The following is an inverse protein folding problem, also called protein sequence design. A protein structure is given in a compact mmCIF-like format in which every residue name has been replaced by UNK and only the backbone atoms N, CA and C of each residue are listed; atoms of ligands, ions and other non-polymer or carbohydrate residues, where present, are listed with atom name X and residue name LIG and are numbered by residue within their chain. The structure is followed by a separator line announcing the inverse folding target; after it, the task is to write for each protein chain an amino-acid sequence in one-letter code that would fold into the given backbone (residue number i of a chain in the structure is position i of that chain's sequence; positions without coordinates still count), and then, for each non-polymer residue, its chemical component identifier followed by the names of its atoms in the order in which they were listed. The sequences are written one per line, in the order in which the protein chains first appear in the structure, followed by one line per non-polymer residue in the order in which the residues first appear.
data_IF_548283969037
#
_entry.id   IF_548283969037
#
_cell.length_a   1.000
_cell.length_b   1.000
_cell.length_c   1.000
_cell.angle_alpha   90.00
_cell.angle_beta   90.00
_cell.angle_gamma   90.00
#
_symmetry.space_group_name_H-M   'P 1'
#
loop_
_entity.id
_entity.type
_entity.pdbx_description
1 polymer ?
#
# COMPACT_ATOMS: atom_id res chain seq x y z
N UNK A 1 -9.37 -16.10 15.40
CA UNK A 1 -10.01 -14.52 14.98
C UNK A 1 -10.59 -14.52 13.46
N UNK A 2 -11.81 -14.41 12.81
CA UNK A 2 -12.24 -14.43 11.71
C UNK A 2 -12.87 -13.18 11.64
N UNK A 3 -12.22 -12.70 10.48
CA UNK A 3 -12.20 -11.33 10.11
C UNK A 3 -14.08 -11.10 9.74
N UNK A 4 -14.98 -10.40 10.41
CA UNK A 4 -16.24 -10.42 9.68
C UNK A 4 -15.93 -9.49 8.30
N UNK A 5 -15.85 -10.20 6.84
CA UNK A 5 -15.98 -9.28 5.80
C UNK A 5 -17.55 -9.08 5.59
N UNK A 6 -17.79 -8.10 6.44
CA UNK A 6 -19.69 -7.55 5.79
C UNK A 6 -19.01 -6.04 4.91
N UNK A 7 -20.03 -6.23 3.51
CA UNK A 7 -20.29 -5.23 2.57
C UNK A 7 -21.17 -4.27 3.24
N UNK A 8 -22.00 -4.51 4.32
CA UNK A 8 -22.86 -3.71 5.23
C UNK A 8 -22.31 -3.66 6.79
N UNK A 9 -21.33 -2.80 7.07
CA UNK A 9 -21.05 -2.88 8.60
C UNK A 9 -22.62 -1.70 8.76
N UNK A 10 -22.36 -1.65 10.46
CA UNK A 10 -23.95 -1.08 10.88
C UNK A 10 -23.51 0.89 10.69
N UNK A 11 -23.04 0.95 10.60
CA UNK A 11 -22.75 2.73 10.07
C UNK A 11 -23.23 2.53 8.66
N UNK A 12 -24.09 3.67 8.84
CA UNK A 12 -24.82 3.59 7.49
C UNK A 12 -23.63 4.94 6.44
N UNK A 13 -22.73 4.14 5.81
CA UNK A 13 -21.94 4.96 4.85
C UNK A 13 -22.64 5.63 4.03
N UNK A 14 -22.45 7.26 4.08
CA UNK A 14 -22.98 8.05 3.47
C UNK A 14 -22.62 7.68 1.76
N UNK A 15 -23.53 8.14 1.13
CA UNK A 15 -23.33 8.01 -0.25
C UNK A 15 -23.20 9.31 -0.99
N UNK A 16 -22.76 9.57 -1.95
CA UNK A 16 -22.45 10.77 -2.52
C UNK A 16 -24.30 11.38 -3.20
N UNK A 17 -24.12 12.22 -2.95
CA UNK A 17 -25.80 12.90 -3.58
C UNK A 17 -25.58 12.72 -4.88
N UNK A 18 -24.70 12.97 -5.28
CA UNK A 18 -24.48 12.87 -6.86
C UNK A 18 -23.34 12.20 -7.77
N UNK A 19 -23.62 11.70 -8.70
CA UNK A 19 -22.33 11.73 -9.40
C UNK A 19 -21.42 13.25 -10.00
N UNK A 20 -20.47 13.29 -9.24
CA UNK A 20 -19.57 14.44 -9.75
C UNK A 20 -18.82 14.41 -10.74
N UNK A 21 -18.36 15.30 -11.54
CA UNK A 21 -17.45 15.01 -12.90
C UNK A 21 -17.72 13.21 -13.55
N UNK A 22 -18.76 13.53 -14.02
CA UNK A 22 -18.98 12.15 -14.45
C UNK A 22 -18.57 12.33 -15.44
N UNK A 23 -17.91 10.94 -16.09
CA UNK A 23 -17.18 10.61 -17.26
C UNK A 23 -17.38 9.31 -17.63
N UNK A 24 -17.68 8.84 -18.81
CA UNK A 24 -18.37 7.27 -19.56
C UNK A 24 -17.37 7.14 -20.81
N UNK A 25 -16.26 6.24 -21.36
CA UNK A 25 -15.75 6.52 -22.09
C UNK A 25 -15.97 4.35 -23.06
N UNK A 26 -16.45 4.27 -23.78
CA UNK A 26 -16.65 3.09 -24.53
C UNK A 26 -15.01 2.45 -25.61
N UNK A 27 -15.21 1.50 -24.99
CA UNK A 27 -13.58 0.32 -25.76
C UNK A 27 -14.25 -0.56 -26.84
N UNK A 28 -13.81 -1.10 -27.70
CA UNK A 28 -14.73 -2.25 -28.27
C UNK A 28 -13.25 -3.50 -27.52
N UNK A 29 -13.53 -4.74 -27.95
CA UNK A 29 -12.80 -5.75 -26.99
C UNK A 29 -11.75 -5.86 -27.06
N UNK A 30 -10.76 -4.74 -27.70
CA UNK A 30 -9.60 -5.30 -28.11
C UNK A 30 -8.62 -3.72 -27.27
N UNK A 31 -9.94 -2.61 -26.70
CA UNK A 31 -9.35 -1.68 -25.73
C UNK A 31 -9.17 -0.48 -27.05
N UNK A 32 -9.68 -0.38 -28.14
CA UNK A 32 -9.66 0.68 -29.06
C UNK A 32 -10.74 1.88 -28.32
N UNK A 33 -10.71 2.65 -28.54
CA UNK A 33 -11.75 3.59 -28.28
C UNK A 33 -12.69 3.75 -29.26
N UNK A 34 -14.55 3.92 -28.50
CA UNK A 34 -15.23 3.52 -30.24
C UNK A 34 -15.89 4.77 -29.59
N UNK A 35 -16.34 4.84 -28.74
CA UNK A 35 -17.30 6.24 -27.86
C UNK A 35 -17.43 5.89 -26.64
N UNK A 36 -18.10 7.38 -26.08
CA UNK A 36 -17.96 7.99 -25.07
C UNK A 36 -18.04 8.93 -25.35
N UNK A 37 -17.65 10.23 -23.95
CA UNK A 37 -17.64 11.50 -23.89
C UNK A 37 -16.41 12.00 -24.08
N UNK A 38 -16.71 13.81 -24.85
CA UNK A 38 -15.17 14.57 -24.76
C UNK A 38 -15.21 15.39 -23.31
N UNK A 39 -16.43 15.36 -22.65
CA UNK A 39 -15.87 16.22 -21.54
C UNK A 39 -16.67 15.46 -20.51
N UNK A 40 -16.37 16.04 -19.09
CA UNK A 40 -17.04 15.36 -17.68
C UNK A 40 -18.37 16.18 -17.75
N UNK A 41 -19.29 15.41 -17.23
CA UNK A 41 -20.48 16.05 -16.99
C UNK A 41 -20.21 16.81 -15.37
N UNK A 42 -20.48 17.84 -15.22
CA UNK A 42 -20.06 18.34 -13.81
C UNK A 42 -20.64 17.83 -12.44
N UNK A 43 -22.24 17.55 -12.62
CA UNK A 43 -23.32 17.04 -11.98
C UNK A 43 -24.08 16.18 -12.17
N UNK A 44 -24.52 15.08 -12.17
CA UNK A 44 -25.53 14.14 -12.25
C UNK A 44 -26.14 13.34 -11.57
N UNK A 45 -27.25 13.69 -11.37
CA UNK A 45 -28.29 13.23 -9.90
C UNK A 45 -28.72 11.72 -10.13
N UNK A 46 -28.34 11.01 -8.99
CA UNK A 46 -28.51 9.76 -8.88
C UNK A 46 -29.78 9.13 -9.24
N UNK A 47 -29.62 8.29 -10.08
CA UNK A 47 -30.99 6.85 -10.43
C UNK A 47 -31.84 8.02 -11.61
N UNK A 48 -31.13 9.12 -11.88
CA UNK A 48 -31.95 9.47 -13.19
C UNK A 48 -31.12 9.13 -14.77
N UNK A 49 -31.69 9.41 -15.87
CA UNK A 49 -31.55 9.18 -17.22
C UNK A 49 -30.12 10.12 -17.73
N UNK A 50 -28.96 10.11 -17.92
CA UNK A 50 -28.06 10.56 -19.27
C UNK A 50 -28.23 10.25 -20.37
N UNK A 51 -28.21 11.31 -21.24
CA UNK A 51 -27.87 11.64 -22.76
C UNK A 51 -26.85 11.37 -22.94
N UNK A 52 -25.79 10.31 -23.25
CA UNK A 52 -24.73 9.94 -24.13
C UNK A 52 -25.17 9.64 -25.23
N UNK A 53 -23.91 9.88 -26.36
CA UNK A 53 -23.99 9.00 -27.28
C UNK A 53 -23.09 8.14 -27.33
N UNK A 54 -23.27 6.66 -27.66
CA UNK A 54 -22.51 5.67 -28.05
C UNK A 54 -22.67 4.74 -28.96
N UNK A 55 -21.86 4.08 -29.84
CA UNK A 55 -21.62 2.77 -30.74
C UNK A 55 -21.85 2.06 -30.65
N UNK A 56 -23.19 1.54 -31.35
CA UNK A 56 -23.98 0.40 -31.06
C UNK A 56 -23.19 -0.62 -31.44
N UNK A 57 -22.51 -1.84 -30.44
CA UNK A 57 -22.42 -2.77 -30.34
C UNK A 57 -22.27 -3.98 -29.44
N UNK A 58 -21.93 -5.31 -30.31
CA UNK A 58 -23.06 -6.35 -29.35
C UNK A 58 -21.85 -6.97 -28.04
N UNK A 59 -20.69 -6.55 -28.06
CA UNK A 59 -19.77 -6.92 -26.75
C UNK A 59 -18.29 -5.93 -27.00
N UNK A 60 -18.91 -4.53 -26.04
CA UNK A 60 -17.91 -3.49 -25.71
C UNK A 60 -17.62 -3.62 -24.45
N UNK A 61 -17.03 -2.63 -23.88
CA UNK A 61 -16.14 -2.24 -22.46
C UNK A 61 -16.94 -1.19 -22.42
N UNK A 62 -17.55 -0.53 -21.00
CA UNK A 62 -17.77 0.77 -20.61
C UNK A 62 -16.87 1.34 -19.22
N UNK A 63 -15.91 2.11 -19.54
CA UNK A 63 -15.51 2.37 -17.86
C UNK A 63 -16.62 4.02 -17.90
N UNK A 64 -16.79 3.84 -16.76
CA UNK A 64 -17.89 4.74 -15.77
C UNK A 64 -16.89 5.16 -14.88
N UNK A 65 -16.73 6.64 -14.53
CA UNK A 65 -15.80 6.80 -13.49
C UNK A 65 -16.66 8.48 -12.76
N UNK A 66 -17.07 8.74 -11.60
CA UNK A 66 -17.54 9.76 -11.23
C UNK A 66 -16.49 10.38 -10.55
N UNK A 67 -15.58 11.30 -10.83
CA UNK A 67 -14.00 11.68 -10.39
C UNK A 67 -14.45 12.66 -8.63
N UNK A 68 -15.25 12.72 -8.19
CA UNK A 68 -15.74 13.46 -7.61
C UNK A 68 -15.39 14.88 -7.53
N UNK A 69 -16.78 15.52 -6.62
CA UNK A 69 -17.08 16.74 -6.42
C UNK A 69 -15.52 17.86 -6.08
N UNK A 70 -14.77 18.81 -7.27
CA UNK A 70 -13.74 19.65 -7.16
C UNK A 70 -12.79 18.93 -7.59
N UNK A 71 -12.76 17.54 -8.22
CA UNK A 71 -11.52 17.21 -8.96
C UNK A 71 -11.79 17.43 -10.39
N UNK A 72 -10.83 18.00 -10.87
CA UNK A 72 -10.88 18.22 -12.23
C UNK A 72 -9.66 18.26 -13.03
N UNK A 73 -8.71 17.73 -11.77
CA UNK A 73 -6.96 17.69 -12.36
C UNK A 73 -6.29 16.34 -13.30
N UNK A 74 -7.75 15.56 -13.21
CA UNK A 74 -7.31 13.68 -13.92
C UNK A 74 -9.18 13.71 -14.52
N UNK A 75 -8.63 13.02 -15.95
CA UNK A 75 -9.75 12.17 -16.68
C UNK A 75 -9.58 11.06 -17.56
N UNK A 76 -10.43 10.46 -17.56
CA UNK A 76 -10.03 9.06 -18.72
C UNK A 76 -9.70 9.77 -20.23
N UNK A 77 -9.87 10.60 -20.58
CA UNK A 77 -9.49 11.24 -21.57
C UNK A 77 -10.34 10.07 -23.02
N UNK A 78 -9.47 10.68 -24.18
CA UNK A 78 -9.97 9.99 -25.71
C UNK A 78 -9.16 9.12 -25.91
N UNK A 79 -8.56 8.63 -25.09
CA UNK A 79 -7.32 7.14 -25.63
C UNK A 79 -7.89 6.05 -25.81
N UNK A 80 -7.03 5.03 -25.66
CA UNK A 80 -7.81 3.74 -25.85
C UNK A 80 -7.64 3.40 -24.27
N UNK A 81 -8.15 2.13 -23.55
CA UNK A 81 -8.36 1.20 -22.66
C UNK A 81 -6.82 1.17 -21.68
N UNK A 82 -5.98 1.24 -22.31
CA UNK A 82 -4.64 1.11 -21.53
C UNK A 82 -4.36 2.46 -21.17
N UNK A 83 -4.47 3.40 -22.02
CA UNK A 83 -4.78 4.99 -21.68
C UNK A 83 -5.10 5.29 -20.46
N UNK A 84 -6.57 4.74 -20.14
CA UNK A 84 -7.28 4.64 -19.14
C UNK A 84 -6.79 4.32 -17.72
N UNK A 85 -6.05 2.42 -18.08
CA UNK A 85 -5.36 2.09 -16.90
C UNK A 85 -4.55 2.88 -16.39
N UNK A 86 -3.80 3.35 -17.36
CA UNK A 86 -2.14 4.22 -16.69
C UNK A 86 -3.31 6.17 -15.48
N UNK A 87 -4.39 6.03 -15.52
CA UNK A 87 -4.80 7.28 -14.44
C UNK A 87 -4.89 6.52 -13.22
N UNK A 88 -4.74 7.15 -12.64
CA UNK A 88 -3.86 7.24 -10.85
C UNK A 88 -4.44 9.03 -10.05
N UNK A 89 -5.19 8.80 -8.82
CA UNK A 89 -5.31 9.25 -8.00
C UNK A 89 -4.17 9.26 -7.06
N UNK A 90 -3.63 10.48 -6.80
CA UNK A 90 -2.61 10.64 -5.37
C UNK A 90 -3.54 10.00 -4.30
N UNK A 91 -2.40 9.45 -3.12
CA UNK A 91 -3.20 9.23 -2.02
C UNK A 91 -3.53 10.29 -1.18
N UNK A 92 -3.10 11.34 -1.20
CA UNK A 92 -3.54 12.52 -0.67
C UNK A 92 -4.91 13.29 -0.70
N UNK A 93 -5.37 12.86 -1.98
CA UNK A 93 -6.49 13.22 -2.25
C UNK A 93 -8.09 12.50 -1.87
N UNK A 94 -7.39 11.34 -1.37
CA UNK A 94 -8.98 10.27 -0.59
C UNK A 94 -8.50 10.35 1.23
N UNK A 95 -6.96 10.43 1.35
CA UNK A 95 -6.58 9.76 2.72
C UNK A 95 -7.61 10.52 3.45
N UNK A 96 -8.00 11.66 3.58
CA UNK A 96 -8.54 12.81 4.49
C UNK A 96 -10.08 12.75 4.71
N UNK A 97 -10.47 12.14 3.60
CA UNK A 97 -12.09 11.61 3.90
C UNK A 97 -12.82 11.21 4.60
N UNK A 98 -13.58 12.23 5.36
CA UNK A 98 -14.23 11.51 6.31
C UNK A 98 -15.47 10.57 6.07
N UNK A 99 -15.50 9.33 5.87
CA UNK A 99 -16.64 8.46 5.54
C UNK A 99 -18.28 8.82 6.15
N UNK A 100 -18.18 9.37 7.35
CA UNK A 100 -19.44 9.99 7.76
C UNK A 100 -19.68 11.52 7.66
N UNK A 101 -19.15 12.26 7.29
CA UNK A 101 -19.37 13.69 6.27
C UNK A 101 -20.04 13.56 4.67
N UNK A 102 -20.95 14.18 4.32
CA UNK A 102 -21.48 14.21 3.35
C UNK A 102 -20.36 14.73 1.70
N UNK A 103 -19.92 16.06 2.31
CA UNK A 103 -19.42 16.97 1.33
C UNK A 103 -17.71 16.14 1.41
N UNK A 104 -17.49 15.00 2.37
CA UNK A 104 -16.42 14.29 2.04
C UNK A 104 -16.71 12.65 0.73
N UNK A 105 -18.21 12.35 1.57
CA UNK A 105 -18.23 11.61 0.48
C UNK A 105 -18.42 11.93 -0.97
N UNK A 106 -18.86 13.12 -1.51
CA UNK A 106 -19.41 13.70 -2.73
C UNK A 106 -17.73 13.75 -3.23
N UNK A 107 -16.81 14.22 -2.85
CA UNK A 107 -15.31 13.83 -2.91
C UNK A 107 -14.90 13.02 -3.35
N UNK A 108 -15.34 11.58 -2.56
CA UNK A 108 -14.78 10.61 -3.33
C UNK A 108 -15.14 10.11 -4.56
N UNK A 109 -13.91 9.17 -5.21
CA UNK A 109 -14.27 8.89 -6.84
C UNK A 109 -14.92 7.71 -6.82
N UNK A 110 -15.80 7.55 -7.05
CA UNK A 110 -16.46 6.46 -7.64
C UNK A 110 -16.21 5.64 -9.02
N UNK A 111 -15.80 4.44 -9.56
CA UNK A 111 -15.99 3.93 -10.64
C UNK A 111 -16.45 2.34 -10.83
N UNK A 112 -16.53 2.07 -12.36
CA UNK A 112 -17.20 0.71 -12.31
C UNK A 112 -16.62 0.40 -13.77
N UNK A 113 -15.66 -0.35 -14.02
CA UNK A 113 -15.77 -0.84 -16.19
C UNK A 113 -16.73 -2.41 -15.65
N UNK A 114 -17.21 -2.23 -16.77
CA UNK A 114 -17.90 -3.01 -17.52
C UNK A 114 -17.39 -4.07 -18.78
N UNK A 115 -16.72 -4.98 -18.43
CA UNK A 115 -15.78 -5.67 -19.36
C UNK A 115 -16.56 -6.70 -20.81
N UNK A 116 -17.59 -6.23 -20.18
CA UNK A 116 -18.75 -7.18 -21.21
C UNK A 116 -19.93 -7.03 -21.07
N UNK A 117 -20.47 -5.70 -22.59
CA UNK A 117 -21.69 -5.03 -22.91
C UNK A 117 -21.96 -5.20 -23.52
N UNK A 118 -23.36 -5.14 -24.64
CA UNK A 118 -23.96 -4.87 -25.53
C UNK A 118 -24.62 -3.69 -25.38
N UNK A 119 -24.31 -2.56 -26.49
CA UNK A 119 -25.07 -1.07 -26.55
C UNK A 119 -25.71 -1.48 -28.07
N UNK A 120 -27.45 -1.17 -27.76
CA UNK A 120 -27.93 -1.15 -28.64
C UNK A 120 -29.03 -0.59 -28.81
N UNK A 121 -29.94 -0.10 -29.25
CA UNK A 121 -31.56 0.39 -29.82
C UNK A 121 -31.57 1.51 -28.32
N UNK A 122 -30.55 2.22 -27.72
CA UNK A 122 -30.47 3.02 -26.52
C UNK A 122 -30.63 2.27 -25.03
N UNK A 123 -30.05 1.31 -25.14
CA UNK A 123 -30.23 -0.31 -24.09
C UNK A 123 -28.61 0.08 -23.71
N UNK A 124 -28.32 -0.55 -22.92
CA UNK A 124 -27.23 -1.39 -22.45
C UNK A 124 -27.44 -2.10 -22.12
N UNK A 125 -26.85 -3.27 -21.91
CA UNK A 125 -27.06 -4.44 -21.48
C UNK A 125 -26.21 -5.66 -21.39
N UNK A 126 -26.31 -6.32 -20.16
CA UNK A 126 -25.46 -7.61 -20.18
C UNK A 126 -25.45 -8.42 -21.32
N UNK A 127 -24.18 -9.64 -21.66
CA UNK A 127 -24.55 -9.90 -23.35
C UNK A 127 -25.69 -10.87 -23.56
N UNK A 128 -26.20 -10.82 -22.04
CA UNK A 128 -27.79 -12.26 -22.32
C UNK A 128 -28.74 -11.45 -22.06
N UNK A 129 -28.98 -10.00 -22.69
CA UNK A 129 -30.01 -9.28 -22.86
C UNK A 129 -30.84 -8.68 -21.13
N UNK A 130 -30.30 -8.81 -20.77
CA UNK A 130 -30.43 -8.38 -19.14
C UNK A 130 -30.29 -6.85 -18.63
N UNK A 131 -31.37 -5.97 -18.63
CA UNK A 131 -31.59 -4.39 -18.23
C UNK A 131 -30.88 -4.63 -16.78
N UNK A 132 -30.35 -4.19 -16.35
CA UNK A 132 -29.34 -3.66 -15.25
C UNK A 132 -29.14 -2.43 -14.80
N UNK A 133 -29.52 -1.83 -13.38
CA UNK A 133 -29.52 -0.55 -13.16
C UNK A 133 -27.30 -0.36 -12.67
N UNK A 134 -26.82 0.19 -12.89
CA UNK A 134 -25.30 0.56 -13.15
C UNK A 134 -24.99 0.85 -11.54
N UNK A 135 -24.02 0.06 -10.92
CA UNK A 135 -24.11 0.72 -9.50
C UNK A 135 -22.34 0.88 -9.46
N UNK A 136 -22.16 2.09 -9.41
CA UNK A 136 -20.55 2.52 -8.79
C UNK A 136 -20.28 2.22 -7.84
N UNK A 137 -18.92 2.13 -7.85
CA UNK A 137 -18.69 1.05 -6.13
C UNK A 137 -17.05 2.46 -6.20
N UNK A 138 -16.95 2.89 -4.70
CA UNK A 138 -16.10 3.78 -4.18
C UNK A 138 -14.69 3.23 -4.66
N UNK A 139 -13.85 3.83 -5.47
CA UNK A 139 -12.31 3.62 -5.87
C UNK A 139 -11.18 3.16 -4.34
N UNK A 140 -11.40 3.30 -3.34
CA UNK A 140 -11.16 3.48 -2.21
C UNK A 140 -11.49 2.07 -1.46
N UNK A 141 -10.33 1.41 -0.47
CA UNK A 141 -10.46 0.32 0.37
C UNK A 141 -10.55 1.29 1.60
N UNK A 142 -11.42 0.72 2.98
CA UNK A 142 -10.95 1.29 4.08
C UNK A 142 -10.79 -0.18 4.69
N UNK A 143 -9.74 0.75 5.64
CA UNK A 143 -9.08 -0.43 6.79
C UNK A 143 -9.78 0.57 8.62
N UNK A 144 -9.75 -0.56 8.66
CA UNK A 144 -9.85 -0.30 10.61
C UNK A 144 -9.12 -1.79 10.55
N UNK A 145 -8.38 -1.07 12.06
CA UNK A 145 -7.32 -1.63 12.82
C UNK A 145 -8.05 -1.46 14.61
N UNK A 146 -8.10 -2.42 15.15
CA UNK A 146 -8.57 -2.42 16.56
C UNK A 146 -7.36 -3.23 16.80
N UNK A 147 -6.62 -2.99 18.39
CA UNK A 147 -5.50 -3.71 18.60
C UNK A 147 -5.38 -3.82 20.07
N UNK A 148 -5.15 -5.12 20.79
CA UNK A 148 -4.85 -5.02 22.27
C UNK A 148 -3.37 -5.47 22.74
N UNK A 149 -2.53 -4.88 23.24
CA UNK A 149 -1.09 -5.60 23.59
C UNK A 149 -0.82 -5.56 24.98
N UNK A 150 -0.70 -6.74 25.60
CA UNK A 150 -0.29 -6.88 26.83
C UNK A 150 0.97 -7.30 27.55
N UNK A 151 2.40 -8.25 26.61
CA UNK A 151 3.13 -8.49 27.13
C UNK A 151 4.26 -7.44 27.86
N UNK A 152 4.50 -8.30 29.40
CA UNK A 152 5.42 -7.48 29.90
C UNK A 152 7.06 -7.52 29.56
N UNK A 153 7.34 -5.98 30.13
CA UNK A 153 9.34 -5.79 29.60
C UNK A 153 9.63 -4.99 28.21
N UNK A 154 8.35 -5.06 27.82
CA UNK A 154 7.95 -3.96 26.41
C UNK A 154 6.48 -3.66 26.32
N UNK A 155 6.73 -2.49 25.52
CA UNK A 155 6.04 -1.58 25.14
C UNK A 155 5.47 -1.30 24.00
N UNK A 156 4.40 -1.13 23.11
CA UNK A 156 3.94 -1.21 21.67
C UNK A 156 4.50 0.35 21.92
N UNK A 157 5.33 0.70 20.85
CA UNK A 157 5.62 2.36 20.21
C UNK A 157 5.48 2.61 18.81
N UNK A 158 5.69 1.87 17.59
CA UNK A 158 5.37 1.90 16.63
C UNK A 158 4.06 1.10 15.78
N UNK A 159 3.44 1.23 14.66
CA UNK A 159 2.46 0.74 13.87
C UNK A 159 2.88 1.40 12.22
N UNK A 160 3.32 0.14 11.73
CA UNK A 160 3.66 0.46 10.27
C UNK A 160 2.51 0.19 9.05
N UNK A 161 1.70 0.41 8.53
CA UNK A 161 0.96 -0.18 7.56
C UNK A 161 2.21 -0.14 6.21
N UNK A 162 2.64 -1.20 5.76
CA UNK A 162 3.55 -1.37 4.69
C UNK A 162 3.28 -2.02 3.21
N UNK A 163 3.86 -1.79 2.38
CA UNK A 163 3.14 -2.04 1.43
C UNK A 163 1.94 -1.67 0.53
N UNK A 164 1.89 -0.38 1.18
CA UNK A 164 0.45 -0.41 0.79
C UNK A 164 0.71 0.95 -0.53
N UNK A 165 0.68 0.83 -1.47
CA UNK A 165 0.26 1.43 -3.26
C UNK A 165 -0.12 2.94 -3.12
N UNK A 166 1.17 3.51 -3.79
CA UNK A 166 0.98 5.45 -3.49
C UNK A 166 0.40 5.71 -3.57
N UNK A 167 -0.94 4.88 -5.35
CA UNK A 167 -2.10 5.41 -5.82
C UNK A 167 -3.11 5.13 -6.02
N UNK A 168 -3.96 5.71 -6.10
CA UNK A 168 -5.23 4.89 -6.55
C UNK A 168 -5.62 4.74 -7.50
N UNK A 169 -4.95 3.14 -8.90
CA UNK A 169 -5.37 2.79 -10.19
C UNK A 169 -6.91 3.00 -10.20
N UNK A 170 -7.07 3.80 -10.99
CA UNK A 170 -8.70 4.03 -11.59
C UNK A 170 -9.44 2.91 -12.11
N UNK A 171 -8.70 2.24 -13.27
CA UNK A 171 -9.21 0.96 -14.04
C UNK A 171 -8.07 0.05 -13.21
N UNK A 172 -8.73 -1.06 -13.34
CA UNK A 172 -7.61 -2.18 -12.83
C UNK A 172 -6.84 -2.37 -14.19
N UNK A 173 -5.79 -3.26 -14.24
CA UNK A 173 -5.06 -3.54 -15.63
C UNK A 173 -4.27 -5.02 -14.30
N UNK A 174 -5.42 -5.84 -14.61
CA UNK A 174 -4.91 -6.97 -13.95
C UNK A 174 -3.72 -7.77 -14.76
N UNK A 175 -2.24 -8.25 -14.39
CA UNK A 175 -1.59 -8.80 -14.23
C UNK A 175 -1.84 -10.28 -15.28
N UNK A 176 -1.57 -10.54 -16.40
CA UNK A 176 -2.05 -11.62 -17.28
C UNK A 176 -2.08 -13.47 -16.91
N UNK A 177 -1.36 -13.29 -15.99
CA UNK A 177 -1.11 -14.80 -15.46
C UNK A 177 -1.92 -14.86 -14.12
N UNK A 178 -1.14 -13.81 -13.09
CA UNK A 178 -1.63 -13.61 -11.57
C UNK A 178 -2.70 -13.16 -11.35
N UNK A 179 -3.77 -12.49 -11.65
CA UNK A 179 -3.99 -11.65 -11.93
C UNK A 179 -4.63 -10.23 -10.55
N UNK A 180 -3.43 -10.37 -10.44
CA UNK A 180 -2.62 -9.06 -9.53
C UNK A 180 -2.38 -7.63 -9.75
N UNK A 181 -3.00 -7.05 -9.18
CA UNK A 181 -2.93 -5.30 -9.54
C UNK A 181 -2.94 -4.70 -7.86
N UNK A 182 -1.98 -3.38 -7.98
CA UNK A 182 -1.49 -2.66 -8.81
C UNK A 182 -0.45 -3.54 -9.59
N UNK A 183 0.48 -3.36 -10.22
CA UNK A 183 2.02 -3.18 -10.41
C UNK A 183 3.24 -3.58 -9.53
N UNK A 184 3.51 -4.59 -9.47
CA UNK A 184 4.57 -4.90 -8.30
C UNK A 184 5.94 -3.58 -8.74
N UNK A 185 5.90 -3.10 -10.09
CA UNK A 185 6.63 -2.16 -10.10
C UNK A 185 6.17 -0.69 -9.97
N UNK A 186 5.00 -0.94 -9.68
CA UNK A 186 4.36 0.87 -8.92
C UNK A 186 4.72 0.92 -7.78
N UNK A 187 4.90 2.34 -7.26
CA UNK A 187 5.06 3.01 -6.20
C UNK A 187 4.53 2.51 -4.96
N UNK A 188 4.94 1.99 -3.95
CA UNK A 188 4.40 1.72 -2.28
C UNK A 188 4.98 2.69 -1.32
N UNK A 189 4.40 2.40 -0.62
CA UNK A 189 4.65 3.53 0.45
C UNK A 189 4.06 2.86 2.10
N UNK A 190 4.99 3.74 2.96
CA UNK A 190 4.57 2.69 4.57
C UNK A 190 3.80 3.88 5.22
N UNK A 191 2.34 3.59 5.79
CA UNK A 191 1.96 4.77 6.33
C UNK A 191 2.11 4.27 7.88
N UNK A 192 2.96 5.45 8.36
CA UNK A 192 3.10 5.40 9.97
C UNK A 192 2.09 5.94 11.07
N UNK A 193 1.80 5.28 11.72
CA UNK A 193 1.14 6.31 12.62
C UNK A 193 1.40 6.85 13.74
N UNK A 194 1.34 8.15 14.32
CA UNK A 194 1.76 9.27 14.98
C UNK A 194 1.67 8.50 17.00
N UNK A 195 2.14 8.38 17.80
CA UNK A 195 2.30 8.39 19.04
C UNK A 195 0.70 8.34 19.73
N UNK A 196 -0.14 9.39 19.31
CA UNK A 196 -1.24 9.45 19.74
C UNK A 196 -2.28 8.20 19.23
N UNK A 197 -2.11 8.29 17.64
CA UNK A 197 -2.98 7.14 17.06
C UNK A 197 -2.73 5.62 17.85
N UNK A 198 -1.38 5.41 17.99
CA UNK A 198 -0.71 4.48 18.87
C UNK A 198 -1.37 3.99 19.96
N UNK A 199 -1.11 5.20 20.80
CA UNK A 199 -2.44 5.37 21.91
C UNK A 199 -4.03 5.12 22.32
N UNK A 200 -4.73 5.09 21.31
CA UNK A 200 -5.74 4.74 20.82
C UNK A 200 -6.15 3.47 20.87
N UNK A 201 -5.24 2.71 20.51
CA UNK A 201 -6.23 1.73 20.12
C UNK A 201 -7.25 0.90 19.34
N UNK A 202 -7.36 2.17 18.43
CA UNK A 202 -8.14 2.09 16.85
C UNK A 202 -7.27 3.01 16.04
N UNK A 203 -7.39 2.73 14.74
CA UNK A 203 -7.11 3.48 14.10
C UNK A 203 -8.24 2.86 12.44
N UNK A 204 -8.22 3.79 11.57
CA UNK A 204 -9.11 3.35 10.44
C UNK A 204 -8.78 4.69 9.17
N UNK A 205 -8.52 4.20 8.31
CA UNK A 205 -7.93 5.12 6.98
C UNK A 205 -8.79 3.98 5.71
N UNK A 206 -8.08 4.87 4.74
CA UNK A 206 -8.35 4.91 3.09
C UNK A 206 -7.09 4.84 2.65
N UNK A 207 -7.40 3.08 1.78
CA UNK A 207 -6.12 2.74 1.16
C UNK A 207 -6.53 2.08 -0.29
N UNK A 208 -5.10 2.30 -0.62
CA UNK A 208 -5.44 1.63 -2.43
C UNK A 208 -5.79 0.48 -2.49
N UNK A 209 -6.48 -0.24 -3.62
CA UNK A 209 -6.84 -1.36 -3.99
C UNK A 209 -5.33 -2.15 -3.97
N UNK A 210 -5.16 -3.56 -3.06
CA UNK A 210 -3.92 -4.11 -3.31
C UNK A 210 -4.03 -5.46 -3.62
N UNK A 211 -4.30 -6.28 -4.73
CA UNK A 211 -5.25 -7.37 -5.17
C UNK A 211 -3.28 -8.31 -5.20
N UNK A 212 -3.15 -9.42 -4.67
CA UNK A 212 -1.73 -10.36 -4.29
C UNK A 212 -2.38 -11.92 -4.17
N UNK A 213 -3.86 -11.92 -4.69
CA UNK A 213 -4.01 -13.25 -5.25
C UNK A 213 -4.11 -14.36 -3.59
N UNK A 214 -4.07 -15.55 -3.89
CA UNK A 214 -4.32 -15.88 -2.82
C UNK A 214 -3.23 -17.52 -2.58
N UNK A 215 -2.06 -17.62 -1.63
CA UNK A 215 -1.70 -18.83 -1.13
C UNK A 215 -1.98 -19.84 -0.12
N UNK A 216 -2.41 -20.99 -0.65
CA UNK A 216 -2.80 -22.68 0.04
C UNK A 216 -1.34 -22.74 0.86
N UNK A 217 -0.82 -22.22 1.29
CA UNK A 217 0.17 -22.80 2.33
C UNK A 217 0.02 -21.76 3.29
N UNK A 218 -0.34 -20.91 3.68
CA UNK A 218 -1.68 -20.18 4.75
C UNK A 218 -2.79 -20.76 5.48
N UNK A 219 -2.43 -22.04 5.61
CA UNK A 219 -3.65 -22.91 6.04
C UNK A 219 -4.46 -22.20 7.27
N UNK A 220 -3.68 -21.20 8.01
CA UNK A 220 -4.67 -20.74 8.84
C UNK A 220 -3.92 -18.94 9.09
N UNK A 221 -4.96 -18.78 10.22
CA UNK A 221 -3.99 -17.29 10.31
C UNK A 221 -2.68 -17.29 11.01
N UNK A 222 -1.95 -18.26 11.79
CA UNK A 222 -0.40 -18.47 12.64
C UNK A 222 0.44 -18.78 11.35
N UNK A 223 -0.25 -19.46 9.84
CA UNK A 223 0.69 -19.62 8.59
C UNK A 223 0.48 -18.11 7.19
N UNK A 224 -0.25 -17.48 7.95
CA UNK A 224 -0.26 -15.93 7.09
C UNK A 224 0.84 -15.07 7.33
N UNK A 225 2.33 -15.65 6.98
CA UNK A 225 3.12 -15.61 7.71
C UNK A 225 4.47 -14.95 5.96
N UNK A 226 5.42 -14.37 6.62
CA UNK A 226 6.09 -13.53 5.18
C UNK A 226 6.45 -14.53 4.11
N UNK A 227 7.05 -15.81 4.26
CA UNK A 227 7.13 -16.87 3.75
C UNK A 227 5.81 -17.77 2.71
N UNK A 228 4.93 -17.23 3.21
CA UNK A 228 3.31 -17.76 2.82
C UNK A 228 3.09 -16.35 1.95
N UNK A 229 2.99 -15.64 2.22
CA UNK A 229 2.50 -14.21 1.58
C UNK A 229 3.56 -13.94 0.32
N UNK A 230 2.10 -13.67 -0.67
CA UNK A 230 2.76 -13.29 -2.31
C UNK A 230 3.66 -12.03 -2.28
N UNK A 231 4.41 -11.92 -3.35
CA UNK A 231 5.69 -10.50 -2.89
C UNK A 231 4.06 -9.69 -3.12
N UNK A 232 4.77 -8.12 -2.33
CA UNK A 232 3.88 -7.00 -2.88
C UNK A 232 2.53 -7.10 -1.55
N UNK A 233 2.12 -8.16 -1.20
CA UNK A 233 1.37 -8.07 0.25
C UNK A 233 1.32 -7.05 0.99
N UNK A 234 0.41 -6.34 1.39
CA UNK A 234 0.18 -4.94 2.51
C UNK A 234 0.18 -5.84 3.66
N UNK A 235 0.86 -5.40 4.67
CA UNK A 235 0.70 -5.90 6.03
C UNK A 235 0.78 -4.59 7.00
N UNK A 236 0.46 -4.79 7.88
CA UNK A 236 0.53 -4.07 9.34
C UNK A 236 1.87 -4.81 10.39
N UNK A 237 2.87 -3.73 10.58
CA UNK A 237 4.23 -4.16 11.63
C UNK A 237 3.50 -3.51 12.61
N UNK A 238 3.08 -4.18 13.99
CA UNK A 238 3.60 -3.56 15.38
C UNK A 238 4.75 -3.73 15.72
N UNK A 239 5.23 -2.96 16.75
CA UNK A 239 6.55 -2.64 17.21
C UNK A 239 6.81 -2.24 18.23
N UNK A 240 7.04 -3.73 19.11
CA UNK A 240 6.83 -3.07 20.54
C UNK A 240 9.09 -2.50 20.90
N UNK A 241 9.11 -1.95 21.70
CA UNK A 241 10.51 -1.75 22.17
C UNK A 241 10.12 -2.23 23.81
N UNK A 242 11.79 -2.66 24.01
CA UNK A 242 11.51 -3.03 25.26
C UNK A 242 12.58 -1.91 26.77
N UNK A 243 11.76 -2.01 27.57
CA UNK A 243 11.41 -0.82 28.99
C UNK A 243 12.37 -0.81 29.44
N UNK A 244 13.61 -1.51 29.37
CA UNK A 244 14.48 -1.35 29.52
C UNK A 244 15.96 -1.50 28.91
N UNK A 245 16.08 -2.05 27.60
CA UNK A 245 16.96 -1.79 26.29
C UNK A 245 16.02 -1.36 25.31
N UNK A 246 15.38 0.46 24.92
CA UNK A 246 14.78 0.44 23.79
C UNK A 246 15.27 -0.04 22.48
N UNK A 247 16.90 -0.33 22.36
CA UNK A 247 17.21 -1.28 20.80
C UNK A 247 16.31 -3.00 20.71
N UNK A 248 16.21 -3.54 21.66
CA UNK A 248 15.82 -4.53 21.95
C UNK A 248 14.35 -4.35 21.62
N UNK A 249 13.58 -5.14 19.85
CA UNK A 249 12.32 -5.17 20.16
C UNK A 249 11.43 -5.89 19.72
N UNK A 250 10.23 -6.47 19.37
CA UNK A 250 9.04 -7.50 19.29
C UNK A 250 8.11 -7.03 17.92
N UNK A 251 8.98 -7.60 16.46
CA UNK A 251 7.70 -7.08 15.38
C UNK A 251 6.58 -8.03 15.35
N UNK A 252 5.73 -7.68 15.44
CA UNK A 252 4.10 -8.35 15.20
C UNK A 252 4.02 -7.93 13.61
N UNK A 253 4.24 -8.77 12.54
CA UNK A 253 3.66 -9.05 11.52
C UNK A 253 2.50 -9.17 10.86
N UNK A 254 1.36 -8.88 10.82
CA UNK A 254 0.26 -9.40 10.14
C UNK A 254 -0.40 -8.95 8.92
N UNK A 255 -0.23 -9.63 8.22
CA UNK A 255 -0.49 -9.84 6.43
C UNK A 255 -2.22 -9.63 6.42
N UNK A 256 -2.70 -8.41 5.66
CA UNK A 256 -4.01 -7.83 5.33
C UNK A 256 -4.46 -8.83 3.98
N UNK A 257 -5.83 -8.53 3.78
CA UNK A 257 -6.97 -9.41 2.76
C UNK A 257 -7.88 -10.00 3.31
N UNK A 258 -8.48 -10.82 2.38
CA UNK A 258 -9.59 -11.28 2.98
C UNK A 258 -9.73 -12.18 4.14
N UNK A 259 -11.07 -12.69 4.54
CA UNK A 259 -11.19 -13.22 5.79
C UNK A 259 -10.56 -14.83 5.78
N UNK A 260 -10.43 -15.58 4.71
CA UNK A 260 -9.48 -16.51 4.48
C UNK A 260 -8.45 -16.39 4.53
N UNK A 261 -7.46 -16.66 5.90
CA UNK A 261 -6.21 -16.64 5.96
C UNK A 261 -5.17 -17.11 4.49
N UNK A 262 -5.79 -17.73 3.35
CA UNK A 262 -5.14 -17.81 2.36
C UNK A 262 -4.95 -16.76 1.27
N UNK A 263 -6.42 -15.94 1.66
CA UNK A 263 -6.62 -14.52 0.21
C UNK A 263 -5.47 -13.42 1.05
N UNK A 264 -5.17 -13.18 0.32
CA UNK A 264 -4.00 -11.49 0.16
C UNK A 264 -4.07 -10.72 -0.40
N UNK A 265 -5.86 -10.16 -0.95
CA UNK A 265 -6.52 -9.74 -1.46
C UNK A 265 -6.62 -7.91 -0.84
N UNK A 266 -6.82 -7.27 -0.71
CA UNK A 266 -7.46 -5.93 -0.68
C UNK A 266 -8.17 -4.78 -1.92
N UNK A 267 -9.02 -5.05 -1.77
CA UNK A 267 -10.20 -4.73 -3.20
C UNK A 267 -10.75 -3.28 -3.02
N UNK A 268 -10.70 -2.56 -3.77
CA UNK A 268 -11.33 -1.23 -3.91
C UNK A 268 -13.32 -1.27 -3.58
N UNK A 269 -13.95 -0.50 -2.59
CA UNK A 269 -15.07 -0.48 -2.50
C UNK A 269 -15.44 -1.93 -0.89
N UNK A 270 -14.27 -2.10 -0.43
CA UNK A 270 -14.67 -3.18 0.65
C UNK A 270 -13.70 -2.65 1.93
N UNK A 271 -14.47 -2.90 3.14
CA UNK A 271 -14.23 -2.63 4.81
C UNK A 271 -13.84 -3.86 4.96
N UNK A 272 -12.26 -3.35 5.07
CA UNK A 272 -11.29 -4.72 5.71
C UNK A 272 -11.28 -4.31 7.56
N UNK A 273 -11.75 -4.78 8.59
CA UNK A 273 -12.03 -4.98 10.10
C UNK A 273 -11.51 -5.80 10.50
N UNK A 274 -10.33 -5.64 10.92
CA UNK A 274 -9.49 -6.04 11.70
C UNK A 274 -9.00 -6.00 13.58
N UNK A 275 -9.13 -7.13 14.35
CA UNK A 275 -8.88 -7.07 15.59
C UNK A 275 -7.89 -8.08 15.62
N UNK A 276 -6.34 -7.25 16.55
CA UNK A 276 -5.74 -7.47 16.28
C UNK A 276 -5.19 -7.63 18.02
N UNK A 277 -5.02 -9.17 18.50
CA UNK A 277 -4.58 -9.37 20.15
C UNK A 277 -3.24 -9.79 20.10
N UNK A 278 -2.48 -8.92 20.51
CA UNK A 278 -0.79 -9.11 20.97
C UNK A 278 -0.92 -9.65 22.49
N UNK A 279 -0.62 -11.07 22.77
CA UNK A 279 -0.46 -11.49 24.28
C UNK A 279 0.19 -13.08 23.95
N UNK A 280 1.36 -12.76 24.99
CA UNK A 280 2.24 -14.27 25.38
C UNK A 280 2.77 -14.13 26.29
N UNK A 281 3.39 -15.04 26.85
CA UNK A 281 3.83 -15.20 28.74
C UNK A 281 5.83 -14.72 28.27
N UNK A 282 6.34 -16.05 27.38
CA UNK A 282 7.55 -15.99 26.71
C UNK A 282 7.82 -15.61 25.92
N UNK A 283 9.18 -14.82 25.29
CA UNK A 283 9.74 -14.54 24.04
C UNK A 283 8.60 -15.98 22.94
N UNK A 284 8.29 -15.04 22.03
CA UNK A 284 7.99 -15.69 21.00
C UNK A 284 8.61 -16.58 19.98
N UNK A 285 10.23 -17.44 20.19
CA UNK A 285 10.77 -17.53 19.29
C UNK A 285 10.50 -18.24 18.05
N UNK A 286 9.29 -19.49 18.60
CA UNK A 286 8.82 -20.13 17.70
C UNK A 286 7.49 -19.61 16.79
N UNK A 287 6.99 -18.24 17.02
CA UNK A 287 5.84 -17.73 16.46
C UNK A 287 6.75 -16.64 15.19
N UNK A 288 6.53 -17.26 13.81
CA UNK A 288 7.00 -16.73 12.63
C UNK A 288 6.43 -15.43 12.01
N UNK A 289 5.28 -15.16 12.98
CA UNK A 289 4.77 -13.52 12.48
C UNK A 289 5.61 -12.73 13.63
N UNK A 290 6.09 -13.16 14.69
CA UNK A 290 7.49 -12.35 15.25
C UNK A 290 8.56 -12.22 14.91
N UNK A 291 9.65 -11.15 14.73
CA UNK A 291 10.54 -10.96 14.47
C UNK A 291 11.18 -10.68 15.67
N UNK A 292 12.05 -11.25 16.86
CA UNK A 292 12.61 -10.63 17.88
C UNK A 292 14.18 -9.93 16.97
N UNK A 293 14.19 -8.76 17.81
CA UNK A 293 15.31 -7.66 17.23
C UNK A 293 15.50 -7.32 18.56
N UNK A 294 17.04 -7.94 18.44
CA UNK A 294 18.16 -8.04 19.67
C UNK A 294 19.79 -7.50 18.89
N UNK A 295 19.34 -6.21 18.45
CA UNK A 295 20.71 -5.95 17.60
C UNK A 295 22.11 -5.80 18.72
N UNK A 296 23.10 -6.42 18.09
CA UNK A 296 24.63 -6.34 18.72
C UNK A 296 24.88 -4.46 18.11
N UNK A 297 25.72 -4.33 19.01
CA UNK A 297 26.31 -2.67 17.88
C UNK A 297 27.45 -3.42 17.43
N UNK A 298 27.74 -2.56 16.03
CA UNK A 298 28.57 -2.68 15.23
C UNK A 298 30.14 -3.06 15.64
N UNK A 299 30.41 -1.86 16.69
CA UNK A 299 31.57 -2.12 17.46
C UNK A 299 31.94 -3.32 18.69
N UNK A 300 30.49 -3.87 18.52
CA UNK A 300 30.90 -5.13 19.72
C UNK A 300 30.85 -5.98 19.05
N UNK A 301 30.01 -6.54 18.00
CA UNK A 301 30.72 -8.22 17.07
C UNK A 301 29.81 -7.78 15.81
N UNK A 302 30.40 -6.41 14.75
CA UNK A 302 30.66 -6.47 13.50
C UNK A 302 31.56 -6.88 12.76
N UNK A 303 32.26 -7.82 12.63
CA UNK A 303 33.40 -7.59 11.83
C UNK A 303 33.35 -8.09 10.32
N UNK A 304 32.41 -7.70 9.87
CA UNK A 304 32.01 -7.84 8.27
C UNK A 304 32.51 -6.35 7.24
N UNK A 305 33.79 -6.28 7.57
CA UNK A 305 34.25 -5.15 7.21
C UNK A 305 34.37 -5.51 5.80
N UNK A 306 33.10 -4.78 5.31
CA UNK A 306 33.48 -4.76 3.69
C UNK A 306 34.17 -3.73 2.79
N UNK A 307 35.43 -3.87 2.13
CA UNK A 307 35.64 -2.77 1.25
C UNK A 307 34.89 -1.51 0.68
N UNK A 308 35.58 -0.44 0.95
CA UNK A 308 34.66 1.10 0.51
C UNK A 308 34.47 1.17 -0.69
N UNK A 309 33.09 1.07 -1.03
CA UNK A 309 32.86 0.80 -2.62
C UNK A 309 31.95 2.54 -2.60
N UNK A 310 31.60 2.68 -4.16
CA UNK A 310 30.48 3.59 -4.73
C UNK A 310 29.35 3.17 -4.19
N UNK A 311 29.07 1.95 -4.24
CA UNK A 311 27.61 1.39 -3.73
C UNK A 311 27.53 0.19 -3.60
N UNK A 312 26.71 -0.25 -2.40
CA UNK A 312 27.06 -1.47 -1.58
C UNK A 312 25.90 -2.20 -2.07
N UNK A 313 25.88 -3.58 -2.17
CA UNK A 313 24.83 -4.46 -2.23
C UNK A 313 24.80 -5.19 -0.75
N UNK A 314 23.88 -4.98 -0.16
CA UNK A 314 22.89 -5.41 1.13
C UNK A 314 22.13 -6.30 1.38
N UNK A 315 22.03 -7.83 1.23
CA UNK A 315 20.84 -8.93 1.45
C UNK A 315 20.23 -7.98 2.47
N UNK A 316 19.09 -8.04 2.51
CA UNK A 316 17.45 -7.91 3.15
C UNK A 316 17.90 -8.47 4.40
N UNK A 317 18.06 -7.72 5.77
CA UNK A 317 18.61 -8.38 6.97
C UNK A 317 19.88 -8.71 7.37
N UNK A 318 20.59 -8.11 6.36
CA UNK A 318 21.78 -8.31 6.27
C UNK A 318 22.78 -7.32 7.16
N UNK A 319 24.09 -6.75 7.84
CA UNK A 319 24.72 -5.74 8.04
C UNK A 319 25.87 -5.70 7.98
N UNK A 320 26.88 -4.87 7.48
CA UNK A 320 27.62 -4.46 6.98
C UNK A 320 28.35 -3.23 7.86
N UNK A 321 30.13 -3.33 7.61
CA UNK A 321 31.02 -2.51 8.17
C UNK A 321 31.96 -1.76 7.28
N UNK A 322 31.57 -0.16 7.18
CA UNK A 322 33.20 0.04 6.51
C UNK A 322 33.61 1.02 6.97
N UNK A 323 34.68 1.30 6.57
CA UNK A 323 35.88 2.52 7.61
C UNK A 323 36.23 3.35 6.31
N UNK A 324 35.39 4.70 6.74
CA UNK A 324 35.19 5.83 6.17
C UNK A 324 36.82 6.21 5.23
N UNK A 325 37.52 6.20 6.40
CA UNK A 325 38.98 6.58 6.07
C UNK A 325 40.06 5.90 5.31
N UNK A 326 39.20 4.76 4.74
CA UNK A 326 40.21 3.91 3.89
C UNK A 326 39.27 3.29 2.82
N UNK A 327 40.13 3.10 1.48
CA UNK A 327 39.54 2.24 0.40
C UNK A 327 40.49 1.56 -0.30
N UNK A 328 39.81 0.62 -1.29
CA UNK A 328 39.75 -0.26 -1.80
C UNK A 328 40.97 -0.30 -3.20
N UNK A 329 42.12 -0.33 -3.25
CA UNK A 329 42.70 -0.42 -5.07
C UNK A 329 42.94 -2.11 -4.87
N UNK A 330 42.72 -2.38 -6.01
CA UNK A 330 43.78 -3.21 -6.59
C UNK A 330 44.04 -4.66 -5.38
N UNK A 331 43.25 -4.60 -4.70
CA UNK A 331 43.33 -5.63 -3.55
C UNK A 331 44.10 -5.47 -2.17
N UNK A 332 44.69 -3.97 -2.32
CA UNK A 332 45.16 -3.24 -1.21
C UNK A 332 44.26 -2.12 -0.46
N UNK A 333 44.66 -2.16 0.94
CA UNK A 333 43.82 -0.91 1.43
C UNK A 333 44.49 0.08 1.86
N UNK A 334 43.74 1.63 1.28
CA UNK A 334 44.73 2.32 0.68
C UNK A 334 43.93 3.37 1.95
N UNK A 335 44.73 4.60 2.58
CA UNK A 335 44.20 5.66 2.95
C UNK A 335 43.42 6.86 2.17
N UNK A 336 42.49 7.13 2.78
CA UNK A 336 41.88 8.23 2.55
C UNK A 336 42.46 9.49 2.64
N UNK A 337 43.67 9.94 2.23
CA UNK A 337 44.35 11.31 2.48
C UNK A 337 43.80 12.36 3.03
N UNK A 338 42.78 12.68 1.68
CA UNK A 338 41.86 13.71 1.49
C UNK A 338 40.83 13.69 2.86
N UNK A 339 39.96 13.04 2.99
CA UNK A 339 39.08 12.21 4.21
C UNK A 339 39.97 12.55 5.99
N UNK A 340 41.36 11.89 5.83
CA UNK A 340 41.93 11.81 6.89
C UNK A 340 42.53 13.26 7.13
N UNK A 341 42.41 13.86 6.76
CA UNK A 341 43.41 15.03 6.70
C UNK A 341 42.17 16.20 7.01
N UNK A 342 41.29 16.19 6.48
CA UNK A 342 39.90 16.73 7.12
C UNK A 342 39.82 16.59 8.34
N UNK A 343 39.16 15.45 8.68
CA UNK A 343 39.45 14.62 9.83
C UNK A 343 40.60 14.39 10.94
N UNK A 344 41.46 15.27 10.87
CA UNK A 344 42.69 15.44 11.33
C UNK A 344 42.43 16.36 12.88
N UNK A 345 41.33 17.05 12.82
CA UNK A 345 40.99 17.91 13.71
C UNK A 345 39.53 18.15 14.36
N UNK A 346 39.22 17.89 13.31
CA UNK A 346 37.22 17.22 12.86
C UNK A 346 36.60 16.18 13.07
N UNK A 347 35.99 15.42 13.95
CA UNK A 347 35.54 14.41 13.96
C UNK A 347 34.48 14.33 12.72
N UNK A 348 34.18 12.84 11.97
CA UNK A 348 32.90 13.12 11.11
C UNK A 348 31.74 13.11 12.00
N UNK A 349 30.23 14.27 11.74
CA UNK A 349 29.50 14.71 12.44
C UNK A 349 28.24 13.58 12.51
N UNK A 350 28.41 13.60 11.01
CA UNK A 350 26.97 12.92 10.62
C UNK A 350 27.13 11.56 9.41
N UNK A 351 26.74 10.93 9.08
CA UNK A 351 26.93 9.68 8.12
C UNK A 351 25.09 9.97 7.28
N UNK A 352 25.02 9.79 5.98
CA UNK A 352 23.64 9.91 5.27
C UNK A 352 24.00 8.48 4.41
N UNK A 353 22.97 7.67 4.55
CA UNK A 353 22.68 6.74 3.99
C UNK A 353 22.22 6.79 2.43
N UNK A 354 22.28 6.68 1.12
CA UNK A 354 21.61 6.82 -0.01
C UNK A 354 21.22 4.85 -0.75
N UNK A 355 20.25 4.82 -1.19
CA UNK A 355 20.56 3.15 -1.33
C UNK A 355 19.55 3.17 -2.05
N UNK A 356 19.65 1.71 -3.19
CA UNK A 356 18.46 1.71 -4.15
C UNK A 356 17.88 0.22 -4.07
N UNK A 357 16.86 -0.68 -4.28
CA UNK A 357 16.57 -1.95 -4.51
C UNK A 357 16.96 -2.18 -5.87
N UNK A 358 17.62 -3.41 -5.99
CA UNK A 358 17.51 -4.55 -7.56
C UNK A 358 16.82 -4.47 -8.03
N UNK A 359 15.16 -5.04 -7.83
CA UNK A 359 14.04 -5.13 -8.00
C UNK A 359 13.49 -3.97 -8.18
N UNK A 360 13.31 -3.69 -9.39
CA UNK A 360 12.01 -3.06 -9.57
C UNK A 360 11.26 -2.50 -9.41
N UNK A 361 11.21 -1.57 -9.29
CA UNK A 361 10.03 -0.36 -9.11
C UNK A 361 9.78 0.06 -7.72
N UNK A 362 10.45 -1.02 -6.53
CA UNK A 362 10.08 -0.44 -4.99
C UNK A 362 10.80 0.78 -4.38
N UNK A 363 10.31 2.23 -5.06
CA UNK A 363 10.43 3.40 -5.18
C UNK A 363 10.26 3.82 -3.38
N UNK A 364 9.45 2.87 -2.60
CA UNK A 364 9.60 3.18 -1.12
C UNK A 364 10.47 3.11 -0.37
N UNK A 365 10.83 4.20 0.27
CA UNK A 365 11.85 4.50 1.07
C UNK A 365 11.75 2.62 1.87
N UNK A 366 13.00 2.19 1.62
CA UNK A 366 13.24 1.11 2.61
C UNK A 366 14.03 2.29 4.05
N UNK A 367 12.99 1.42 4.77
CA UNK A 367 13.07 1.89 6.63
C UNK A 367 15.15 0.96 7.26
N UNK A 368 15.72 2.00 7.18
CA UNK A 368 17.19 1.54 7.65
C UNK A 368 16.55 1.44 9.11
N UNK A 369 16.07 -0.37 9.69
CA UNK A 369 15.68 -0.84 10.39
C UNK A 369 14.78 0.00 10.93
N UNK A 370 14.51 -0.26 12.53
CA UNK A 370 13.39 0.45 12.83
C UNK A 370 14.38 1.35 14.32
N UNK A 371 13.97 2.60 13.93
CA UNK A 371 14.74 3.90 14.69
C UNK A 371 14.15 3.48 16.21
N UNK A 372 15.13 3.97 17.46
CA UNK A 372 14.81 4.16 18.45
C UNK A 372 13.44 5.53 18.24
N UNK A 373 13.87 6.44 17.72
CA UNK A 373 13.10 7.98 17.95
C UNK A 373 13.42 8.54 16.43
N UNK A 374 13.20 9.57 16.21
CA UNK A 374 13.51 10.50 15.32
C UNK A 374 15.06 10.42 14.72
N UNK A 375 15.38 11.36 16.02
CA UNK A 375 16.62 11.36 16.66
C UNK A 375 17.54 10.72 16.29
N UNK A 376 17.07 9.54 17.11
CA UNK A 376 18.52 8.30 17.82
C UNK A 376 18.05 7.06 17.04
N UNK A 377 19.03 6.85 15.70
CA UNK A 377 19.70 6.18 14.91
C UNK A 377 20.42 4.85 15.34
N UNK A 378 20.48 5.13 16.88
CA UNK A 378 21.38 3.93 17.70
C UNK A 378 22.01 2.53 17.13
N UNK A 379 20.94 2.16 17.08
CA UNK A 379 20.64 0.54 17.24
C UNK A 379 20.65 -0.04 15.44
N UNK A 380 21.05 1.12 14.62
CA UNK A 380 20.84 0.99 13.33
C UNK A 380 22.39 1.58 12.74
N UNK A 381 22.74 2.28 12.82
CA UNK A 381 24.14 3.37 12.91
C UNK A 381 24.55 3.48 14.11
N UNK A 382 25.96 2.78 13.82
CA UNK A 382 26.95 2.99 15.29
C UNK A 382 28.46 3.95 14.19
N UNK A 383 28.30 4.90 15.12
CA UNK A 383 29.34 6.14 14.36
C UNK A 383 30.82 5.81 15.01
#
# INVERSE_FOLDING_TARGET
LQPAMATKGAESSLKPDKLYNLEIQQYDRSGGRIGGMSNVVAEQEIGSAISLTLTANPDCQLVIVAWGKGNTSTTLGTGNLASAQTKSINASAISELNPSNQEHMNQMPYVLHLEHVCVEGNTIKSIEGKDVRLLLRRLATRLTLDWTYSYSGYQLKQILLQSIPLNYKVVAAPDKDDKTYPSLLDQYTTIQLTSTEVGTGNYSCWIPTNVRGTNSLATSQTYRIKSNAPTGSSYVDFIAANTSDPKKKLSYRVYLGGSKSTDFNLYGNTDYNYTVKISHIDLPVNDRRVTIIDPIAASENNNNLVPTANCFMVAPGGAFCFNPYTFYINGETQLNEQLHDWCSTIKIQSVKVLWQTKENGDVGDPALGVVTSSDDHTNIVDL
#
